data_IF_724368366045
#
_entry.id   IF_724368366045
#
_cell.length_a   1.000
_cell.length_b   1.000
_cell.length_c   1.000
_cell.angle_alpha   90.00
_cell.angle_beta   90.00
_cell.angle_gamma   90.00
#
_symmetry.space_group_name_H-M   'P 1'
#
loop_
_entity.id
_entity.type
_entity.pdbx_description
1 polymer ?
#
# COMPACT_ATOMS: atom_id res chain seq x y z
N UNK A 1 -1.10 -5.95 -19.17
CA UNK A 1 -1.79 -5.11 -17.63
C UNK A 1 -2.43 -4.23 -17.87
N UNK A 2 -3.60 -4.17 -17.39
CA UNK A 2 -4.45 -2.85 -16.16
C UNK A 2 -4.36 -2.89 -15.55
N UNK A 3 -4.83 -1.45 -14.86
CA UNK A 3 -5.22 -1.05 -13.52
C UNK A 3 -5.95 -2.10 -12.74
N UNK A 4 -6.95 -2.52 -13.12
CA UNK A 4 -7.52 -3.55 -12.49
C UNK A 4 -6.90 -4.47 -12.32
N UNK A 5 -6.19 -5.42 -12.85
CA UNK A 5 -5.11 -6.23 -12.55
C UNK A 5 -4.44 -6.38 -11.49
N UNK A 6 -3.49 -4.85 -11.16
CA UNK A 6 -2.80 -4.66 -10.44
C UNK A 6 -3.32 -4.43 -9.16
N UNK A 7 -4.68 -4.05 -8.87
CA UNK A 7 -5.28 -3.61 -7.63
C UNK A 7 -5.94 -5.47 -7.10
N UNK A 8 -6.57 -6.61 -8.34
CA UNK A 8 -6.77 -7.59 -8.16
C UNK A 8 -5.62 -8.11 -7.27
N UNK A 9 -4.38 -8.45 -8.04
CA UNK A 9 -2.74 -8.48 -7.22
C UNK A 9 -2.64 -8.04 -6.11
N UNK A 10 -3.09 -7.23 -5.73
CA UNK A 10 -2.51 -6.27 -4.75
C UNK A 10 -3.56 -7.23 -3.20
N UNK A 11 -5.24 -6.79 -3.87
CA UNK A 11 -6.28 -7.69 -2.84
C UNK A 11 -5.84 -8.90 -2.29
N UNK A 12 -5.73 -9.91 -3.33
CA UNK A 12 -5.13 -11.52 -3.48
C UNK A 12 -3.41 -11.34 -1.90
N UNK A 13 -3.15 -10.11 -2.15
CA UNK A 13 -1.61 -10.41 -1.66
C UNK A 13 -2.01 -10.06 0.00
N UNK A 14 -2.70 -8.86 0.14
CA UNK A 14 -3.28 -8.27 1.72
C UNK A 14 -3.92 -9.49 2.36
N UNK A 15 -5.26 -10.10 1.08
CA UNK A 15 -5.45 -11.20 2.13
C UNK A 15 -4.77 -12.58 2.82
N UNK A 16 -3.82 -13.14 1.82
CA UNK A 16 -2.99 -13.85 2.05
C UNK A 16 -2.06 -13.53 2.94
N UNK A 17 -1.49 -11.96 3.47
CA UNK A 17 -0.56 -11.92 4.08
C UNK A 17 -1.13 -12.47 5.50
N UNK A 18 -2.42 -12.30 5.78
CA UNK A 18 -3.26 -12.64 7.33
C UNK A 18 -2.82 -11.76 8.50
N UNK A 19 -2.44 -10.78 8.17
CA UNK A 19 -2.12 -9.92 8.42
C UNK A 19 -3.03 -9.51 9.88
N UNK A 20 -2.89 -9.89 11.06
CA UNK A 20 -3.52 -9.83 12.37
C UNK A 20 -4.16 -8.28 12.35
N UNK A 21 -3.68 -7.09 12.39
CA UNK A 21 -4.58 -6.24 11.94
C UNK A 21 -5.80 -5.79 10.98
N UNK A 22 -5.46 -6.74 10.16
CA UNK A 22 -6.08 -6.91 8.84
C UNK A 22 -7.53 -7.30 8.90
N UNK A 23 -8.74 -6.87 8.85
CA UNK A 23 -10.08 -7.40 8.96
C UNK A 23 -11.29 -7.73 7.69
N UNK A 24 -10.54 -7.07 6.80
CA UNK A 24 -11.38 -6.94 5.42
C UNK A 24 -10.07 -6.15 4.63
N UNK A 25 -10.44 -6.79 3.31
CA UNK A 25 -9.90 -6.09 2.18
C UNK A 25 -10.68 -6.56 0.60
N UNK A 26 -10.99 -5.23 0.44
CA UNK A 26 -11.95 -5.18 -0.68
C UNK A 26 -11.14 -4.05 -2.00
N UNK A 27 -11.70 -4.20 -3.08
CA UNK A 27 -11.78 -3.23 -4.41
C UNK A 27 -12.71 -2.14 -4.20
N UNK A 28 -12.47 -0.96 -4.93
CA UNK A 28 -13.19 -0.19 -4.51
C UNK A 28 -13.16 0.85 -5.84
N UNK A 29 -13.98 1.98 -6.35
CA UNK A 29 -13.93 2.82 -6.98
C UNK A 29 -14.01 2.49 -8.91
N UNK A 30 -14.70 3.19 -8.77
CA UNK A 30 -14.78 3.28 -10.46
C UNK A 30 -13.62 3.24 -11.33
N UNK A 31 -12.99 3.54 -10.88
CA UNK A 31 -11.70 4.21 -12.57
C UNK A 31 -11.59 5.55 -12.55
N UNK A 32 -12.69 6.19 -12.57
CA UNK A 32 -13.12 7.57 -13.21
C UNK A 32 -12.31 8.91 -11.50
N UNK A 33 -11.85 9.82 -12.18
CA UNK A 33 -11.17 11.13 -11.29
C UNK A 33 -11.73 11.22 -9.93
N UNK A 34 -13.46 11.16 -9.76
CA UNK A 34 -14.21 11.09 -9.02
C UNK A 34 -14.40 10.51 -8.22
N UNK A 35 -13.97 8.80 -8.32
CA UNK A 35 -14.29 7.59 -8.13
C UNK A 35 -12.89 6.68 -8.28
N UNK A 36 -11.66 6.83 -7.68
CA UNK A 36 -10.59 6.61 -8.24
C UNK A 36 -10.92 4.72 -8.12
N UNK A 37 -10.01 4.07 -8.66
CA UNK A 37 -9.90 2.82 -8.68
C UNK A 37 -8.89 2.67 -7.78
N UNK A 38 -9.37 1.58 -6.51
CA UNK A 38 -8.25 1.38 -5.83
C UNK A 38 -8.62 -0.38 -4.81
N UNK A 39 -7.69 -0.79 -4.08
CA UNK A 39 -7.94 -1.61 -2.98
C UNK A 39 -8.15 -0.68 -1.79
N UNK A 40 -8.94 -1.02 -0.97
CA UNK A 40 -9.18 -0.08 0.54
C UNK A 40 -9.01 -1.51 1.48
N UNK A 41 -8.46 -1.41 2.63
CA UNK A 41 -7.78 -2.21 3.78
C UNK A 41 -8.38 -1.80 4.85
N UNK A 42 -9.28 -2.64 5.88
CA UNK A 42 -10.01 -2.63 6.71
C UNK A 42 -9.15 -2.86 8.16
N UNK A 43 -8.96 -2.11 9.12
CA UNK A 43 -8.41 -2.32 9.96
C UNK A 43 -9.45 -3.13 11.15
N UNK A 44 -8.71 -3.98 11.67
CA UNK A 44 -9.37 -4.77 13.05
C UNK A 44 -9.67 -3.46 14.32
N UNK A 45 -9.18 -2.84 14.06
CA UNK A 45 -9.36 -1.26 15.22
C UNK A 45 -10.89 -0.45 14.73
N UNK A 46 -11.06 -0.93 13.15
CA UNK A 46 -12.07 -0.28 12.75
C UNK A 46 -11.78 1.40 11.69
N UNK A 47 -10.26 2.06 11.65
CA UNK A 47 -9.98 2.37 10.95
C UNK A 47 -10.06 1.92 9.05
N UNK A 48 -9.55 2.50 7.88
CA UNK A 48 -9.31 2.23 6.56
C UNK A 48 -8.41 3.18 6.64
N UNK A 49 -7.33 2.19 4.97
CA UNK A 49 -6.51 2.44 4.66
C UNK A 49 -6.63 2.07 3.05
N UNK A 50 -5.77 2.84 2.09
CA UNK A 50 -6.34 2.74 0.57
C UNK A 50 -5.14 3.06 0.11
N UNK A 51 -5.01 2.28 -1.06
CA UNK A 51 -4.41 2.41 -2.37
C UNK A 51 -4.83 2.23 -3.63
N UNK A 52 -4.71 3.04 -3.96
CA UNK A 52 -5.10 3.91 -5.71
C UNK A 52 -4.68 4.63 -6.66
N UNK A 53 -5.12 3.92 -7.76
CA UNK A 53 -4.60 4.37 -8.89
C UNK A 53 -4.91 5.79 -9.12
N UNK A 54 -3.43 6.37 -9.44
CA UNK A 54 -3.45 8.25 -9.81
C UNK A 54 -2.02 8.40 -10.78
N UNK A 55 -2.12 9.48 -11.18
CA UNK A 55 -1.40 10.36 -11.86
C UNK A 55 -0.65 11.57 -11.21
N UNK A 56 0.56 11.16 -10.64
CA UNK A 56 1.30 12.54 -10.16
C UNK A 56 2.69 12.26 -10.92
N UNK A 57 3.31 13.65 -10.90
CA UNK A 57 4.24 13.93 -11.19
C UNK A 57 5.20 14.32 -10.05
N UNK A 58 6.59 14.16 -10.23
CA UNK A 58 7.71 13.83 -9.14
C UNK A 58 7.73 13.61 -8.25
N UNK A 59 7.68 11.84 -8.12
CA UNK A 59 8.05 11.33 -7.37
C UNK A 59 9.00 10.27 -7.37
N UNK A 60 9.27 10.49 -5.78
CA UNK A 60 10.93 9.84 -5.84
C UNK A 60 10.88 8.92 -5.28
N UNK A 61 11.81 7.48 -5.30
CA UNK A 61 12.48 6.39 -4.47
C UNK A 61 12.62 7.07 -3.25
N UNK A 62 11.82 5.84 -2.23
CA UNK A 62 11.91 5.68 -0.63
C UNK A 62 12.48 4.58 -0.90
N UNK A 63 13.30 4.06 0.18
CA UNK A 63 14.04 3.20 0.72
C UNK A 63 12.89 2.34 1.18
N UNK A 64 13.17 0.84 1.16
CA UNK A 64 11.72 0.27 1.74
C UNK A 64 12.72 0.15 3.32
N UNK A 65 11.45 0.82 4.52
CA UNK A 65 11.91 0.45 6.17
C UNK A 65 11.53 -1.16 6.24
N UNK A 66 13.10 -1.50 7.48
CA UNK A 66 13.15 -2.72 7.75
C UNK A 66 11.99 -3.05 8.57
N UNK A 67 11.36 -2.26 9.47
CA UNK A 67 10.07 -2.18 10.49
C UNK A 67 8.87 -1.70 9.76
N UNK A 68 7.92 -2.22 9.80
CA UNK A 68 6.52 -1.45 9.45
C UNK A 68 6.28 -0.28 10.06
N UNK A 69 5.78 0.67 9.48
CA UNK A 69 5.48 2.29 10.35
C UNK A 69 3.88 1.47 10.81
N UNK A 70 4.12 2.56 12.17
CA UNK A 70 3.25 1.83 12.94
C UNK A 70 1.25 2.33 12.48
N UNK A 71 0.14 2.15 13.38
CA UNK A 71 -0.91 2.53 12.87
C UNK A 71 -1.43 3.83 12.43
N UNK A 72 -1.02 4.56 13.54
CA UNK A 72 -1.10 5.94 13.48
C UNK A 72 -0.36 6.56 11.81
N UNK A 73 0.54 6.06 11.03
CA UNK A 73 1.19 5.81 10.24
C UNK A 73 0.16 5.36 9.20
N UNK A 74 -0.78 5.39 8.78
CA UNK A 74 -1.47 4.05 8.30
C UNK A 74 -1.34 4.43 6.85
N UNK A 75 -1.54 5.98 6.21
CA UNK A 75 -0.48 5.92 4.69
C UNK A 75 0.61 4.95 4.20
N UNK A 76 1.75 5.50 5.46
CA UNK A 76 3.20 4.98 5.04
C UNK A 76 2.82 3.44 5.32
N UNK A 77 2.00 2.83 6.36
CA UNK A 77 2.26 1.37 6.53
C UNK A 77 1.41 0.53 5.24
N UNK A 78 0.65 1.41 4.94
CA UNK A 78 0.22 0.51 3.81
C UNK A 78 0.70 0.55 2.16
N UNK A 79 1.60 1.24 2.15
CA UNK A 79 2.31 1.82 1.09
C UNK A 79 3.44 0.40 1.56
N UNK A 80 4.23 0.57 2.25
CA UNK A 80 5.33 -0.55 2.96
C UNK A 80 4.62 -1.92 2.90
N UNK A 81 3.93 -2.11 3.91
CA UNK A 81 3.52 -3.32 3.49
C UNK A 81 2.75 -3.98 1.92
N UNK A 82 2.68 -3.32 1.45
CA UNK A 82 2.33 -3.30 -0.37
C UNK A 82 3.79 -4.29 -0.90
N UNK A 83 4.95 -3.14 -0.47
CA UNK A 83 6.01 -3.28 -1.11
C UNK A 83 6.56 -4.70 -0.25
N UNK A 84 6.61 -4.97 0.93
CA UNK A 84 6.93 -5.96 1.69
C UNK A 84 6.38 -7.33 0.77
N UNK A 85 5.04 -7.54 0.89
CA UNK A 85 4.23 -8.56 0.20
C UNK A 85 4.92 -8.67 -1.27
N UNK A 86 5.04 -7.82 -2.07
CA UNK A 86 5.45 -7.86 -3.63
C UNK A 86 6.79 -8.55 -3.34
N UNK A 87 7.61 -8.07 -3.16
CA UNK A 87 9.28 -8.19 -2.40
C UNK A 87 9.01 -10.15 -2.14
N UNK A 88 8.23 -10.64 -1.04
CA UNK A 88 8.13 -11.80 -0.70
C UNK A 88 7.32 -12.14 -1.97
N UNK A 89 6.36 -12.26 -2.39
CA UNK A 89 5.79 -13.31 -3.82
C UNK A 89 6.18 -13.23 -5.15
N UNK A 90 6.78 -12.03 -5.17
CA UNK A 90 7.87 -11.82 -6.88
C UNK A 90 6.60 -12.02 -8.01
N UNK A 91 5.26 -11.54 -7.75
CA UNK A 91 4.63 -11.90 -9.11
C UNK A 91 5.16 -11.50 -10.75
N UNK A 92 5.09 -12.87 -11.19
CA UNK A 92 5.72 -12.18 -12.65
C UNK A 92 5.05 -11.22 -14.12
N UNK A 93 3.80 -10.99 -13.48
CA UNK A 93 3.11 -9.90 -14.26
C UNK A 93 3.59 -8.92 -14.16
N UNK A 94 4.69 -8.74 -13.38
CA UNK A 94 5.26 -7.09 -12.46
C UNK A 94 6.77 -7.28 -12.54
N UNK A 95 7.78 -6.54 -13.29
CA UNK A 95 9.29 -6.58 -13.72
C UNK A 95 9.94 -5.53 -12.21
N UNK A 96 9.32 -4.56 -11.85
CA UNK A 96 9.64 -3.83 -10.63
C UNK A 96 8.42 -3.31 -9.85
N UNK A 97 9.14 -2.80 -8.52
CA UNK A 97 7.84 -2.10 -7.55
C UNK A 97 9.21 -1.39 -7.13
N UNK A 98 8.36 -0.19 -6.32
CA UNK A 98 9.14 0.10 -5.16
C UNK A 98 7.80 1.22 -4.54
N UNK A 99 8.49 1.76 -3.20
CA UNK A 99 8.10 2.60 -2.79
C UNK A 99 8.56 4.25 -3.32
N UNK A 100 7.48 4.65 -3.04
CA UNK A 100 7.65 6.26 -3.55
C UNK A 100 6.98 7.54 -2.41
N UNK A 101 7.72 8.57 -2.13
CA UNK A 101 7.39 9.83 -1.66
C UNK A 101 6.75 10.50 -3.07
N UNK A 102 5.85 11.51 -2.54
CA UNK A 102 4.86 12.12 -3.41
C UNK A 102 5.09 13.74 -3.21
N UNK A 103 5.34 14.58 -3.94
CA UNK A 103 5.44 15.88 -3.56
C UNK A 103 4.11 16.53 -2.64
N UNK A 104 4.47 16.95 -1.62
CA UNK A 104 3.34 18.01 -0.79
C UNK A 104 2.79 16.58 -0.14
N UNK A 105 2.69 15.55 0.36
CA UNK A 105 2.48 14.54 0.96
C UNK A 105 3.47 14.23 2.19
N UNK A 106 2.56 13.22 3.30
CA UNK A 106 3.62 13.17 4.09
C UNK A 106 3.29 13.97 5.53
N UNK A 107 4.01 13.36 6.69
CA UNK A 107 3.79 14.08 7.79
C UNK A 107 5.03 15.08 7.65
N UNK A 108 4.68 16.57 8.59
CA UNK A 108 4.86 17.98 7.97
C UNK A 108 6.44 18.14 8.13
N UNK A 109 7.32 17.42 8.65
CA UNK A 109 8.49 17.24 8.98
C UNK A 109 9.05 15.74 8.06
N UNK A 110 8.72 15.49 7.35
CA UNK A 110 8.65 14.23 6.37
C UNK A 110 7.94 14.37 4.83
N UNK A 111 7.24 15.88 4.76
CA UNK A 111 6.84 16.10 3.64
C UNK A 111 7.67 15.87 2.25
N UNK A 112 7.32 14.90 1.47
CA UNK A 112 7.82 14.72 0.14
C UNK A 112 8.94 14.08 0.14
N UNK A 113 9.37 13.45 1.59
CA UNK A 113 10.15 12.03 1.85
C UNK A 113 9.92 11.04 2.36
N UNK A 114 8.49 11.24 2.72
CA UNK A 114 7.60 9.89 3.58
C UNK A 114 7.15 8.65 2.61
N UNK A 115 7.04 7.78 2.86
CA UNK A 115 6.37 6.94 1.32
C UNK A 115 4.85 7.11 1.18
N UNK A 116 4.20 7.57 0.21
CA UNK A 116 3.10 7.61 0.24
C UNK A 116 2.42 7.07 -0.93
N UNK A 117 3.26 6.27 -1.64
CA UNK A 117 2.14 5.61 -2.62
C UNK A 117 3.53 4.21 -3.26
N UNK A 118 3.19 3.54 -3.96
CA UNK A 118 4.10 2.51 -4.77
C UNK A 118 3.75 2.57 -6.09
N UNK A 119 4.95 2.96 -6.80
CA UNK A 119 5.14 3.07 -8.46
C UNK A 119 5.48 1.34 -8.62
N UNK A 120 5.02 1.06 -9.70
CA UNK A 120 5.12 -0.49 -10.33
C UNK A 120 4.99 -0.55 -11.75
N UNK A 121 6.27 -0.91 -12.27
CA UNK A 121 6.05 -1.61 -13.71
C UNK A 121 5.56 -2.76 -13.95
N UNK A 122 4.59 -3.15 -14.97
CA UNK A 122 4.09 -4.75 -15.71
C UNK A 122 5.77 -5.24 -16.26
N UNK A 123 5.18 -6.41 -16.76
CA UNK A 123 5.94 -6.87 -17.51
C UNK A 123 5.99 -6.81 -19.46
N UNK A 124 4.82 -6.32 -19.13
CA UNK A 124 4.57 -5.25 -20.60
C UNK A 124 5.09 -3.85 -20.79
N UNK A 125 5.72 -3.32 -19.79
CA UNK A 125 6.29 -2.23 -19.50
C UNK A 125 5.19 -1.25 -19.48
N UNK A 126 4.09 -1.58 -19.19
CA UNK A 126 3.02 -0.77 -18.57
C UNK A 126 3.31 -0.07 -16.96
N UNK A 127 3.14 1.36 -17.01
CA UNK A 127 3.11 1.53 -15.45
C UNK A 127 2.41 2.36 -14.51
N UNK A 128 2.31 1.76 -13.36
CA UNK A 128 1.05 2.32 -12.05
C UNK A 128 1.68 3.46 -11.31
N UNK A 129 1.13 4.03 -10.81
CA UNK A 129 1.17 4.59 -9.91
C UNK A 129 -0.24 4.12 -8.77
N UNK A 130 -0.08 3.72 -7.85
CA UNK A 130 -0.53 3.85 -6.41
C UNK A 130 -0.10 4.92 -5.73
N UNK A 131 -1.51 5.85 -4.84
CA UNK A 131 -1.20 6.68 -3.29
C UNK A 131 -1.83 6.14 -2.70
N UNK A 132 -1.27 6.19 -1.28
CA UNK A 132 -1.51 5.71 -0.50
C UNK A 132 -2.41 6.50 0.54
N UNK A 133 -3.42 6.63 0.75
CA UNK A 133 -4.15 7.27 2.27
C UNK A 133 -4.80 6.63 3.50
N UNK A 134 -5.39 7.29 4.53
CA UNK A 134 -5.34 7.13 5.22
C UNK A 134 -6.72 7.49 5.96
N UNK A 135 -7.67 6.99 6.01
CA UNK A 135 -8.95 7.52 6.95
C UNK A 135 -9.54 7.53 8.13
N UNK A 136 -8.33 7.26 8.85
CA UNK A 136 -8.19 7.67 10.56
C UNK A 136 -9.43 6.61 11.02
N UNK A 137 -8.93 6.05 12.65
CA UNK A 137 -9.67 5.38 13.11
C UNK A 137 -10.50 6.07 14.07
N UNK A 138 -11.67 5.82 14.35
CA UNK A 138 -12.70 6.63 15.30
C UNK A 138 -11.82 6.57 17.05
N UNK A 139 -11.14 5.51 16.91
CA UNK A 139 -11.09 5.55 18.42
C UNK A 139 -9.66 5.90 18.92
N UNK A 140 -8.75 6.33 17.78
CA UNK A 140 -7.20 6.75 17.67
C UNK A 140 -6.52 5.78 17.24
N UNK A 141 -5.72 6.15 16.82
CA UNK A 141 -4.16 4.58 16.04
C UNK A 141 -3.20 4.51 17.02
N UNK A 142 -2.87 3.13 17.37
CA UNK A 142 -1.49 2.89 18.29
C UNK A 142 -0.09 4.02 17.44
N UNK A 143 0.48 3.94 18.67
CA UNK A 143 1.48 4.80 18.04
C UNK A 143 2.63 4.16 18.04
N UNK A 144 2.87 2.56 18.44
CA UNK A 144 3.94 1.80 17.54
C UNK A 144 3.40 0.40 17.08
N UNK A 145 3.72 -0.05 16.64
CA UNK A 145 3.24 -1.10 15.77
C UNK A 145 3.19 -2.77 17.02
N UNK A 146 1.59 -2.61 16.95
CA UNK A 146 1.18 -3.97 17.89
C UNK A 146 2.10 -5.00 18.02
N UNK A 147 2.35 -5.97 16.42
CA UNK A 147 2.94 -6.88 16.36
C UNK A 147 4.14 -6.89 15.39
N UNK A 148 5.26 -6.23 16.01
CA UNK A 148 6.64 -6.60 15.82
C UNK A 148 7.08 -7.48 15.68
N UNK A 149 6.64 -8.68 15.64
CA UNK A 149 7.15 -10.14 15.50
C UNK A 149 6.35 -10.54 14.43
N UNK A 150 5.16 -10.07 13.71
CA UNK A 150 4.92 -10.77 12.18
C UNK A 150 5.32 -10.22 11.36
N UNK A 151 5.62 -11.86 10.39
CA UNK A 151 6.60 -11.79 9.31
C UNK A 151 5.40 -11.73 7.90
N UNK A 152 6.14 -11.79 7.03
CA UNK A 152 5.35 -11.80 5.94
C UNK A 152 5.72 -13.64 5.60
N UNK A 153 4.54 -14.19 5.45
CA UNK A 153 4.24 -15.56 5.15
C UNK A 153 5.57 -15.94 4.11
N UNK A 154 5.98 -17.20 4.47
CA UNK A 154 7.08 -17.55 3.19
C UNK A 154 6.49 -18.08 1.98
N UNK A 155 5.02 -18.51 2.07
CA UNK A 155 4.38 -18.86 1.05
C UNK A 155 3.42 -18.31 0.52
N UNK A 156 3.95 -17.14 0.58
CA UNK A 156 3.13 -15.62 -0.25
C UNK A 156 3.04 -16.01 -1.93
N UNK A 157 2.45 -17.47 -2.50
CA UNK A 157 2.37 -17.79 -3.58
C UNK A 157 1.21 -17.03 -4.11
N UNK A 158 0.83 -16.53 -5.44
CA UNK A 158 -0.45 -15.93 -5.91
C UNK A 158 -0.63 -16.04 -7.54
#
# INVERSE_FOLDING_TARGET
MQLVDVLDLLQRLFVAAQHPDVADVRLYGEGTPQSPAGVAVKDTRGGSTYLWGTTWRGETPVDLPEVLPPPKLGAQRIAVLAVKLLDAARPAELKAWRLVALPDLGPTDARGVAPAGVGLVAADGSRFLLRATHGGSQTGDPAEDPHPEWRVPEALAI
#
